data_IF_860118953119
#
_entry.id   IF_860118953119
#
_cell.length_a   1.000
_cell.length_b   1.000
_cell.length_c   1.000
_cell.angle_alpha   90.00
_cell.angle_beta   90.00
_cell.angle_gamma   90.00
#
_symmetry.space_group_name_H-M   'P 1'
#
loop_
_entity.id
_entity.type
_entity.pdbx_description
1 polymer ?
#
# COMPACT_ATOMS: atom_id res chain seq x y z
N UNK A 1 14.89 64.63 4.20
CA UNK A 1 14.46 64.85 3.32
C UNK A 1 13.19 63.62 3.55
N UNK A 2 12.30 63.89 3.95
CA UNK A 2 10.72 63.24 3.89
C UNK A 2 10.24 63.77 2.43
N UNK A 3 9.50 62.85 0.96
CA UNK A 3 8.09 62.84 1.14
C UNK A 3 7.73 61.42 0.03
N UNK A 4 6.63 60.83 0.53
CA UNK A 4 6.31 59.80 0.36
C UNK A 4 5.59 59.14 -1.24
N UNK A 5 5.19 58.04 -1.44
CA UNK A 5 3.87 58.19 -1.92
C UNK A 5 3.56 56.69 -2.45
N UNK A 6 2.05 56.47 -1.40
CA UNK A 6 1.62 55.10 -1.12
C UNK A 6 0.89 55.04 -2.91
N UNK A 7 0.67 53.76 -3.31
CA UNK A 7 -0.73 53.32 -3.08
C UNK A 7 -1.40 51.83 -3.60
N UNK A 8 -1.86 51.29 -2.91
CA UNK A 8 -2.32 50.10 -3.36
C UNK A 8 -3.04 49.63 -4.89
N UNK A 9 -2.46 48.43 -5.42
CA UNK A 9 -3.65 47.82 -6.63
C UNK A 9 -4.68 47.37 -6.25
N UNK A 10 -5.64 47.92 -6.06
CA UNK A 10 -7.12 47.95 -6.70
C UNK A 10 -7.42 47.29 -8.03
N UNK A 11 -7.92 46.26 -8.39
CA UNK A 11 -8.28 45.55 -9.80
C UNK A 11 -9.32 46.80 -10.28
N UNK A 12 -9.06 47.39 -11.12
CA UNK A 12 -10.26 47.77 -11.98
C UNK A 12 -11.49 46.97 -12.60
N UNK A 13 -13.09 47.22 -12.30
CA UNK A 13 -13.55 47.04 -13.02
C UNK A 13 -14.13 47.42 -14.41
N UNK A 14 -13.49 46.65 -15.39
CA UNK A 14 -13.87 47.29 -17.01
C UNK A 14 -15.15 46.33 -17.31
N UNK A 15 -16.19 47.63 -17.74
CA UNK A 15 -17.20 47.53 -18.43
C UNK A 15 -17.78 46.35 -19.36
N UNK A 16 -17.99 45.58 -19.28
CA UNK A 16 -18.75 44.56 -20.39
C UNK A 16 -19.32 45.63 -21.16
N UNK A 17 -18.55 45.72 -22.50
CA UNK A 17 -19.52 46.53 -23.84
C UNK A 17 -20.34 45.19 -24.00
N UNK A 18 -21.56 45.59 -24.75
CA UNK A 18 -22.45 45.04 -25.23
C UNK A 18 -22.24 44.28 -26.20
N UNK A 19 -22.67 43.10 -26.33
CA UNK A 19 -21.99 42.02 -27.98
C UNK A 19 -23.36 42.48 -28.91
N UNK A 20 -22.94 42.63 -30.31
CA UNK A 20 -23.58 42.66 -30.95
C UNK A 20 -24.89 42.07 -31.13
N UNK A 21 -26.03 42.83 -31.53
CA UNK A 21 -27.74 41.95 -32.05
C UNK A 21 -27.12 41.20 -32.97
N UNK A 22 -27.47 39.51 -32.91
CA UNK A 22 -27.24 38.76 -33.73
C UNK A 22 -28.71 38.79 -34.08
N UNK A 23 -28.72 39.54 -35.49
CA UNK A 23 -30.28 39.06 -36.24
C UNK A 23 -30.67 37.97 -36.83
N UNK A 24 -30.48 36.79 -36.35
CA UNK A 24 -30.69 35.18 -37.01
C UNK A 24 -30.79 34.40 -35.51
N UNK A 25 -30.87 34.98 -34.54
CA UNK A 25 -31.46 34.28 -33.07
C UNK A 25 -33.47 34.02 -32.95
N UNK A 26 -33.77 34.49 -33.28
CA UNK A 26 -35.43 34.21 -33.22
C UNK A 26 -36.25 33.39 -33.97
N UNK A 27 -35.95 32.95 -35.11
CA UNK A 27 -36.40 32.29 -35.77
C UNK A 27 -36.21 30.47 -35.69
N UNK A 28 -35.12 30.55 -35.19
CA UNK A 28 -34.81 28.81 -34.68
C UNK A 28 -35.56 28.40 -33.70
N UNK A 29 -36.03 29.06 -32.56
CA UNK A 29 -36.42 29.06 -31.54
C UNK A 29 -37.86 28.29 -31.90
N UNK A 30 -38.91 29.03 -32.76
CA UNK A 30 -39.87 28.62 -33.32
C UNK A 30 -40.23 27.49 -34.23
N UNK A 31 -39.10 27.05 -34.61
CA UNK A 31 -39.15 25.86 -35.78
C UNK A 31 -38.71 24.94 -34.65
N UNK A 32 -38.81 24.50 -33.86
CA UNK A 32 -38.28 23.86 -32.83
C UNK A 32 -39.49 23.86 -31.87
N UNK A 33 -41.09 24.01 -32.43
CA UNK A 33 -42.30 23.93 -31.88
C UNK A 33 -43.08 22.99 -32.25
N UNK A 34 -42.63 22.07 -33.13
CA UNK A 34 -43.63 21.03 -33.79
C UNK A 34 -43.64 20.09 -32.54
N UNK A 35 -44.78 18.92 -32.06
CA UNK A 35 -44.74 18.13 -31.09
C UNK A 35 -43.88 17.24 -31.23
N UNK A 36 -43.15 17.51 -30.35
CA UNK A 36 -41.51 16.66 -29.78
C UNK A 36 -42.52 15.28 -28.82
N UNK A 37 -42.06 14.24 -30.05
CA UNK A 37 -42.87 12.68 -29.62
C UNK A 37 -41.71 12.65 -28.34
N UNK A 38 -42.53 12.22 -27.24
CA UNK A 38 -42.26 11.90 -25.96
C UNK A 38 -41.31 10.79 -26.35
N UNK A 39 -39.77 10.87 -26.19
CA UNK A 39 -38.66 9.93 -26.36
C UNK A 39 -38.84 9.56 -24.77
N UNK A 40 -39.33 8.20 -24.68
CA UNK A 40 -39.29 6.81 -23.83
C UNK A 40 -38.05 6.31 -23.62
N UNK A 41 -37.29 6.99 -23.00
CA UNK A 41 -35.67 6.55 -22.91
C UNK A 41 -35.79 5.51 -21.87
N UNK A 42 -35.88 3.99 -21.73
CA UNK A 42 -35.15 3.58 -20.60
C UNK A 42 -33.59 3.12 -20.34
N UNK A 43 -33.23 2.75 -19.39
CA UNK A 43 -32.22 2.45 -18.68
C UNK A 43 -31.58 1.11 -19.40
N UNK A 44 -31.04 0.82 -20.13
CA UNK A 44 -30.54 -0.13 -20.45
C UNK A 44 -30.76 -1.20 -19.36
N UNK A 45 -30.52 -2.12 -19.60
CA UNK A 45 -30.93 -3.72 -18.38
C UNK A 45 -29.06 -4.09 -18.33
N UNK A 46 -28.54 -3.75 -17.44
CA UNK A 46 -26.85 -3.74 -17.44
C UNK A 46 -26.82 -5.62 -17.36
N UNK A 47 -26.56 -6.37 -18.27
CA UNK A 47 -26.42 -8.00 -18.18
C UNK A 47 -26.22 -8.38 -16.41
N UNK A 48 -26.93 -8.94 -16.14
CA UNK A 48 -26.48 -9.98 -15.06
C UNK A 48 -24.98 -10.81 -15.32
N UNK A 49 -24.44 -10.23 -13.82
CA UNK A 49 -22.93 -11.22 -14.13
C UNK A 49 -23.31 -12.84 -13.67
N UNK A 50 -22.72 -13.59 -14.89
CA UNK A 50 -22.43 -14.92 -14.52
C UNK A 50 -22.59 -15.25 -13.09
N UNK A 51 -23.40 -15.57 -12.23
CA UNK A 51 -23.29 -16.41 -11.18
C UNK A 51 -21.65 -17.35 -11.01
N UNK A 52 -21.09 -16.71 -10.62
CA UNK A 52 -19.61 -17.71 -10.21
C UNK A 52 -20.23 -18.82 -9.04
N UNK A 53 -19.42 -20.06 -9.71
CA UNK A 53 -19.57 -21.06 -8.79
C UNK A 53 -19.16 -20.50 -6.93
N UNK A 54 -19.98 -21.00 -5.98
CA UNK A 54 -19.54 -20.99 -4.59
C UNK A 54 -18.40 -21.71 -4.47
N UNK A 55 -16.82 -21.43 -4.59
CA UNK A 55 -16.07 -21.76 -4.29
C UNK A 55 -15.74 -21.82 -2.85
N UNK A 56 -15.58 -22.98 -1.95
CA UNK A 56 -15.44 -22.88 -0.68
C UNK A 56 -14.18 -22.10 -0.55
N UNK A 57 -14.20 -21.05 0.05
CA UNK A 57 -13.03 -20.53 1.35
C UNK A 57 -12.91 -20.88 2.02
N UNK A 58 -11.25 -21.17 2.49
CA UNK A 58 -11.00 -21.73 2.91
C UNK A 58 -9.96 -20.78 3.81
N UNK A 59 -10.50 -20.12 5.02
CA UNK A 59 -9.16 -18.90 5.42
C UNK A 59 -7.57 -20.01 5.64
N UNK A 60 -6.70 -19.49 5.53
CA UNK A 60 -5.45 -19.80 5.83
C UNK A 60 -4.71 -19.56 6.85
N UNK A 61 -4.91 -20.32 7.80
CA UNK A 61 -4.08 -20.24 9.23
C UNK A 61 -2.50 -19.90 9.13
N UNK A 62 -1.83 -18.95 9.28
CA UNK A 62 -0.67 -19.14 9.35
C UNK A 62 0.57 -20.12 9.89
N UNK A 63 0.79 -20.61 9.59
CA UNK A 63 1.96 -21.82 10.20
C UNK A 63 3.28 -21.12 11.02
N UNK A 64 3.24 -21.11 12.54
CA UNK A 64 4.23 -20.74 12.61
C UNK A 64 5.78 -21.46 12.00
N UNK A 65 6.49 -20.46 12.07
CA UNK A 65 8.00 -20.78 11.11
C UNK A 65 8.87 -21.31 12.47
N UNK A 66 9.22 -23.05 12.11
CA UNK A 66 10.09 -23.15 12.71
C UNK A 66 11.71 -22.79 12.76
N UNK A 67 11.86 -22.07 11.95
CA UNK A 67 13.47 -20.92 11.57
C UNK A 67 13.14 -19.72 12.38
N UNK A 68 12.04 -19.19 12.82
CA UNK A 68 12.12 -18.06 13.04
C UNK A 68 12.13 -17.87 14.88
N UNK A 69 12.31 -17.56 15.35
CA UNK A 69 12.37 -17.46 17.15
C UNK A 69 11.94 -15.43 17.00
N UNK A 70 11.29 -15.13 18.19
CA UNK A 70 11.23 -13.54 18.42
C UNK A 70 10.95 -13.91 20.05
N UNK A 71 12.12 -12.51 20.84
CA UNK A 71 11.85 -12.52 22.00
C UNK A 71 11.17 -10.84 22.35
N UNK A 72 10.42 -10.73 22.71
CA UNK A 72 9.52 -9.17 23.03
C UNK A 72 9.80 -9.36 24.16
N UNK A 73 10.94 -8.35 24.39
CA UNK A 73 11.24 -6.78 25.56
C UNK A 73 10.71 -5.76 25.71
N UNK A 74 10.73 -5.09 26.61
CA UNK A 74 9.91 -3.61 27.36
C UNK A 74 9.78 -2.91 26.25
N UNK A 75 11.00 -2.58 25.30
CA UNK A 75 10.41 -1.38 24.24
C UNK A 75 11.39 -1.73 23.28
N UNK A 76 12.06 -3.29 22.80
CA UNK A 76 12.74 -3.77 21.83
C UNK A 76 12.30 -5.18 21.74
N UNK A 77 12.86 -5.80 20.27
CA UNK A 77 12.50 -6.79 20.02
C UNK A 77 13.76 -7.83 19.86
N UNK A 78 13.86 -8.66 19.24
CA UNK A 78 15.05 -9.41 19.70
C UNK A 78 14.28 -10.90 18.59
N UNK A 79 15.13 -11.02 17.02
CA UNK A 79 14.38 -12.16 16.09
C UNK A 79 15.88 -12.88 16.07
N UNK A 80 15.60 -13.99 16.16
CA UNK A 80 16.69 -14.87 15.54
C UNK A 80 15.78 -15.72 14.47
N UNK A 81 16.94 -15.35 13.72
CA UNK A 81 16.57 -16.54 12.15
C UNK A 81 17.43 -17.21 11.68
N UNK A 82 17.35 -18.74 11.62
CA UNK A 82 17.96 -19.44 11.09
C UNK A 82 18.08 -19.15 9.48
N UNK A 83 19.39 -19.22 8.65
CA UNK A 83 20.00 -19.44 7.49
C UNK A 83 19.01 -20.49 6.61
N UNK A 84 18.76 -21.46 7.37
CA UNK A 84 18.40 -22.33 6.26
C UNK A 84 16.36 -22.28 6.97
N UNK A 85 16.12 -21.09 6.00
CA UNK A 85 15.16 -20.71 6.65
C UNK A 85 13.89 -21.80 6.05
N UNK A 86 13.93 -22.52 4.90
CA UNK A 86 13.34 -23.39 4.46
C UNK A 86 13.17 -24.67 4.67
N UNK A 87 14.13 -25.22 5.82
CA UNK A 87 14.48 -26.52 5.85
C UNK A 87 15.51 -27.73 4.99
N UNK A 88 15.68 -26.57 3.93
CA UNK A 88 16.06 -27.59 2.78
C UNK A 88 17.88 -27.88 3.10
N UNK A 89 18.30 -27.43 4.00
CA UNK A 89 19.83 -27.58 4.47
C UNK A 89 20.56 -26.67 3.43
N UNK A 90 20.23 -25.91 2.81
CA UNK A 90 21.05 -24.66 2.07
C UNK A 90 20.79 -23.28 2.96
N UNK A 91 21.58 -22.63 3.65
CA UNK A 91 21.51 -21.67 3.96
C UNK A 91 21.54 -20.53 2.74
N UNK A 92 20.45 -19.58 3.12
CA UNK A 92 20.12 -18.42 2.60
C UNK A 92 20.92 -17.03 2.69
N UNK A 93 21.06 -16.09 1.99
CA UNK A 93 22.28 -15.33 1.87
C UNK A 93 21.36 -14.25 2.62
N UNK A 94 22.08 -13.78 3.87
CA UNK A 94 22.21 -13.15 4.55
C UNK A 94 21.16 -11.30 4.25
N UNK A 95 21.88 -11.17 3.42
CA UNK A 95 21.11 -9.58 2.57
C UNK A 95 19.70 -9.85 2.06
N UNK A 96 19.26 -11.29 1.68
CA UNK A 96 17.92 -11.33 1.34
C UNK A 96 16.78 -11.23 2.43
N UNK A 97 17.07 -10.91 4.01
CA UNK A 97 16.84 -10.88 4.75
C UNK A 97 15.96 -9.46 5.27
N UNK A 98 15.29 -8.82 5.39
CA UNK A 98 14.71 -7.65 6.08
C UNK A 98 13.96 -8.01 7.26
N UNK A 99 13.56 -7.24 8.40
CA UNK A 99 12.89 -6.94 9.90
C UNK A 99 12.02 -5.90 9.38
N UNK A 100 10.56 -5.74 8.26
CA UNK A 100 9.94 -4.35 8.16
C UNK A 100 10.83 -3.32 7.46
N UNK A 101 11.74 -3.68 6.59
CA UNK A 101 12.75 -2.84 6.04
C UNK A 101 13.98 -2.91 6.54
N UNK A 102 14.22 -3.38 7.53
CA UNK A 102 15.94 -3.43 8.63
C UNK A 102 17.03 -4.36 7.99
N UNK A 103 17.91 -4.06 8.07
CA UNK A 103 18.90 -5.24 7.91
C UNK A 103 19.04 -5.79 9.28
N UNK A 104 19.93 -6.89 9.29
CA UNK A 104 20.31 -7.70 10.11
C UNK A 104 21.04 -6.95 11.10
N UNK A 105 21.22 -7.21 12.54
CA UNK A 105 22.23 -6.42 13.33
C UNK A 105 23.62 -7.48 13.65
N UNK A 106 23.05 -8.37 13.18
CA UNK A 106 24.55 -9.36 13.91
C UNK A 106 24.09 -11.07 12.86
N UNK A 107 25.19 -11.46 12.83
CA UNK A 107 25.05 -13.29 12.29
C UNK A 107 26.05 -13.63 13.26
N UNK A 108 25.55 -14.89 13.53
CA UNK A 108 26.05 -16.14 14.34
C UNK A 108 26.79 -17.32 13.12
N UNK A 109 27.36 -17.42 12.81
CA UNK A 109 28.33 -18.06 11.49
C UNK A 109 28.36 -19.73 11.70
N UNK A 110 28.46 -19.78 13.19
CA UNK A 110 28.46 -21.54 13.85
C UNK A 110 27.03 -21.86 13.66
N UNK A 111 26.06 -21.10 14.55
CA UNK A 111 25.00 -22.06 14.37
C UNK A 111 24.16 -21.76 13.42
N UNK A 112 24.79 -20.51 12.39
CA UNK A 112 24.34 -20.54 11.15
C UNK A 112 22.44 -19.37 10.98
N UNK A 113 22.99 -18.37 12.42
CA UNK A 113 21.86 -17.91 12.05
C UNK A 113 21.88 -16.17 12.12
N UNK A 114 21.00 -15.52 11.89
CA UNK A 114 20.62 -13.89 11.45
C UNK A 114 20.11 -13.54 12.85
N UNK A 115 20.53 -12.55 13.22
CA UNK A 115 19.69 -11.68 14.56
C UNK A 115 18.94 -10.31 14.03
N UNK A 116 18.35 -9.65 14.48
CA UNK A 116 17.43 -8.58 14.13
C UNK A 116 17.00 -8.31 15.98
N UNK A 117 17.76 -6.78 16.17
CA UNK A 117 17.52 -6.37 17.34
C UNK A 117 16.62 -4.80 16.76
N UNK A 118 15.51 -4.17 17.05
CA UNK A 118 14.86 -3.41 16.46
C UNK A 118 13.98 -3.06 17.94
N UNK A 119 14.09 -2.00 18.05
CA UNK A 119 12.85 -0.93 19.01
C UNK A 119 11.36 -1.16 18.71
N UNK A 120 10.48 -1.65 19.30
CA UNK A 120 9.19 -1.80 19.51
C UNK A 120 8.69 -0.82 18.41
N UNK A 121 8.47 0.45 17.67
CA UNK A 121 7.89 1.86 17.15
C UNK A 121 9.03 1.28 15.53
N UNK A 122 9.93 0.75 15.87
CA UNK A 122 10.95 0.82 14.88
C UNK A 122 10.58 -0.23 13.79
N UNK A 123 11.62 -0.31 12.57
CA UNK A 123 11.97 -1.39 11.63
C UNK A 123 10.15 -1.45 10.76
N UNK A 124 9.46 -0.61 10.93
CA UNK A 124 8.17 -0.67 9.66
C UNK A 124 7.33 -1.82 10.42
N UNK A 125 7.36 -1.23 12.05
CA UNK A 125 6.61 -2.58 12.54
C UNK A 125 4.79 -1.32 12.82
N UNK A 126 3.63 -1.83 13.15
CA UNK A 126 2.60 -1.18 13.31
C UNK A 126 2.40 -1.59 14.83
N UNK A 127 1.28 -1.48 15.13
CA UNK A 127 0.98 -1.33 16.29
C UNK A 127 -0.53 -1.03 16.74
N UNK A 128 -1.50 -1.49 17.78
CA UNK A 128 -3.35 -1.45 17.67
C UNK A 128 -3.44 -1.64 19.03
N UNK A 129 -4.41 -1.00 19.52
CA UNK A 129 -4.83 -1.42 21.01
C UNK A 129 -6.25 -2.14 21.19
N UNK A 130 -6.49 -3.35 21.21
CA UNK A 130 -7.24 -4.22 21.59
C UNK A 130 -7.97 -3.26 23.27
N UNK A 131 -9.43 -4.21 23.53
CA UNK A 131 -9.57 -3.57 24.98
C UNK A 131 -8.66 -4.53 26.32
N UNK A 132 -8.08 -5.49 26.01
CA UNK A 132 -6.97 -5.89 26.37
C UNK A 132 -5.30 -5.86 26.83
N UNK A 133 -5.04 -5.50 25.21
CA UNK A 133 -3.65 -5.49 24.82
C UNK A 133 -3.13 -4.58 24.03
N UNK A 134 -2.42 -4.10 24.48
CA UNK A 134 -1.35 -3.41 23.04
C UNK A 134 -0.43 -4.56 22.04
N UNK A 135 -0.69 -4.33 21.39
CA UNK A 135 -0.08 -5.66 19.99
C UNK A 135 0.75 -4.56 19.13
N UNK A 136 2.02 -5.25 19.45
CA UNK A 136 3.01 -4.75 18.14
C UNK A 136 3.22 -5.91 16.93
N UNK A 137 3.20 -5.60 15.69
CA UNK A 137 3.68 -6.35 15.08
C UNK A 137 4.81 -5.84 13.87
N UNK A 138 5.12 -6.71 13.42
CA UNK A 138 6.46 -7.22 12.44
C UNK A 138 6.16 -7.99 11.49
N UNK A 139 6.76 -7.54 10.53
CA UNK A 139 7.03 -8.40 8.89
C UNK A 139 8.95 -8.68 8.93
N UNK A 140 9.34 -10.38 8.96
CA UNK A 140 10.11 -10.89 8.50
C UNK A 140 10.20 -11.13 7.17
N UNK A 141 10.92 -10.60 6.13
CA UNK A 141 10.66 -10.55 4.71
C UNK A 141 11.95 -11.16 4.13
N UNK A 142 11.85 -12.21 3.37
CA UNK A 142 12.92 -13.14 2.21
C UNK A 142 12.57 -12.46 1.25
N UNK A 143 13.47 -11.77 0.33
CA UNK A 143 13.83 -11.73 -1.22
C UNK A 143 14.52 -12.19 -1.62
N UNK A 144 14.39 -13.17 -2.40
CA UNK A 144 15.14 -13.83 -3.30
C UNK A 144 15.84 -12.53 -4.25
N UNK A 145 17.29 -12.85 -4.32
CA UNK A 145 18.12 -11.98 -5.27
C UNK A 145 17.79 -13.24 -6.74
N UNK A 146 17.50 -11.74 -7.28
CA UNK A 146 17.45 -11.75 -8.93
C UNK A 146 18.55 -12.90 -9.63
N UNK A 147 18.39 -13.69 -10.21
CA UNK A 147 19.65 -13.96 -10.90
C UNK A 147 20.26 -13.29 -12.43
N UNK A 148 21.18 -12.69 -12.73
CA UNK A 148 21.50 -12.05 -13.69
C UNK A 148 21.94 -12.40 -14.87
N UNK A 149 21.68 -11.51 -15.86
CA UNK A 149 21.25 -11.87 -17.35
C UNK A 149 21.77 -13.37 -17.87
N UNK A 150 22.92 -13.94 -17.48
CA UNK A 150 23.20 -14.65 -18.17
C UNK A 150 23.49 -16.04 -17.75
N UNK A 151 22.15 -16.48 -17.50
CA UNK A 151 21.93 -17.93 -16.40
C UNK A 151 20.76 -18.78 -16.29
N UNK A 152 20.64 -19.57 -16.50
CA UNK A 152 19.12 -20.69 -16.14
C UNK A 152 18.45 -19.33 -15.05
N UNK A 153 17.41 -19.31 -15.57
CA UNK A 153 16.05 -18.08 -14.49
C UNK A 153 16.26 -19.63 -13.18
N UNK A 154 16.16 -18.85 -12.08
CA UNK A 154 15.98 -20.08 -10.89
C UNK A 154 14.94 -19.20 -10.42
N UNK A 155 13.69 -19.35 -10.40
CA UNK A 155 12.46 -19.17 -9.59
C UNK A 155 12.12 -19.45 -7.98
N UNK A 156 12.74 -18.65 -6.94
CA UNK A 156 12.76 -18.74 -5.79
C UNK A 156 11.29 -17.53 -5.26
N UNK A 157 10.57 -18.14 -4.64
CA UNK A 157 9.37 -17.28 -4.17
C UNK A 157 9.87 -16.82 -2.85
N UNK A 158 9.35 -15.83 -2.50
CA UNK A 158 10.08 -14.46 -1.50
C UNK A 158 8.96 -15.42 -0.54
N UNK A 159 8.94 -15.05 0.83
CA UNK A 159 8.59 -15.62 2.01
C UNK A 159 8.03 -14.45 2.95
N UNK A 160 7.02 -14.21 3.63
CA UNK A 160 6.88 -13.26 4.57
C UNK A 160 6.55 -14.08 6.13
N UNK A 161 6.96 -13.77 7.22
CA UNK A 161 6.55 -14.38 8.55
C UNK A 161 6.26 -12.83 9.34
N UNK A 162 4.85 -13.23 10.05
CA UNK A 162 4.62 -11.80 10.50
C UNK A 162 4.90 -12.35 12.30
N UNK A 163 5.38 -11.43 12.96
CA UNK A 163 5.91 -11.42 14.32
C UNK A 163 4.82 -10.54 15.17
N UNK A 164 4.38 -11.04 16.39
CA UNK A 164 3.88 -10.48 16.78
C UNK A 164 4.31 -10.32 18.43
N UNK A 165 3.92 -9.12 19.56
CA UNK A 165 4.54 -9.15 20.64
C UNK A 165 2.98 -8.60 20.91
N UNK A 166 2.68 -9.69 21.96
CA UNK A 166 1.52 -8.96 23.06
C UNK A 166 1.49 -8.44 24.33
N UNK A 167 1.22 -7.64 24.62
CA UNK A 167 1.27 -6.76 26.50
C UNK A 167 0.13 -6.38 26.79
N UNK A 168 -0.21 -6.59 27.59
CA UNK A 168 -1.41 -6.24 28.67
C UNK A 168 -0.88 -5.30 29.81
#
# INVERSE_FOLDING_TARGET
>A
RYDPSSTGFTPQRTDFARPSQDLFGVQSKELMMGPVAKLTWRFPRLPEDPQQPDIPFELRHPVPANSVAAQCGESSIYVEVMEDFFGTGTPLMPSAFSLGGCTPTGEDPYSQVLIFESELHGCGSTSWMTEDELVYTFSLIYTPQQASYSGPIIRSSGAVVGIECHYA
#
